data_IF_319556941005
#
_entry.id   IF_319556941005
#
_cell.length_a   1.000
_cell.length_b   1.000
_cell.length_c   1.000
_cell.angle_alpha   90.00
_cell.angle_beta   90.00
_cell.angle_gamma   90.00
#
_symmetry.space_group_name_H-M   'P 1'
#
loop_
_entity.id
_entity.type
_entity.pdbx_description
1 polymer ?
#
# COMPACT_ATOMS: atom_id res chain seq x y z
N UNK A 1 -14.18 -6.11 -28.68
CA UNK A 1 -12.34 -6.27 -27.38
C UNK A 1 -12.86 -6.97 -26.68
N UNK A 2 -11.94 -8.32 -26.47
CA UNK A 2 -11.76 -9.08 -25.31
C UNK A 2 -11.10 -7.81 -23.90
N UNK A 3 -11.89 -8.01 -22.85
CA UNK A 3 -10.89 -7.22 -21.62
C UNK A 3 -10.20 -8.17 -21.36
N UNK A 4 -8.80 -7.94 -21.76
CA UNK A 4 -7.66 -8.68 -21.15
C UNK A 4 -7.41 -8.17 -19.64
N UNK A 5 -8.19 -9.57 -19.13
CA UNK A 5 -8.30 -9.36 -17.69
C UNK A 5 -6.72 -9.84 -17.49
N UNK A 6 -5.78 -9.08 -17.04
CA UNK A 6 -4.41 -9.13 -16.69
C UNK A 6 -4.74 -10.10 -15.34
N UNK A 7 -3.88 -10.90 -15.30
CA UNK A 7 -3.80 -11.86 -13.72
C UNK A 7 -2.40 -11.65 -13.36
N UNK A 8 -2.13 -11.39 -12.09
CA UNK A 8 -0.82 -11.49 -11.31
C UNK A 8 -1.07 -12.05 -9.81
N UNK A 9 -0.01 -11.98 -9.53
CA UNK A 9 0.27 -13.12 -7.75
C UNK A 9 0.41 -11.46 -7.05
N UNK A 10 1.37 -10.53 -7.40
CA UNK A 10 1.76 -9.33 -6.78
C UNK A 10 0.85 -8.21 -7.03
N UNK A 11 0.04 -7.50 -5.85
CA UNK A 11 -0.24 -6.17 -5.69
C UNK A 11 -0.19 -5.46 -4.88
N UNK A 12 0.17 -4.06 -5.10
CA UNK A 12 0.52 -2.86 -4.31
C UNK A 12 -1.38 -2.14 -4.10
N UNK A 13 -1.51 -1.14 -3.16
CA UNK A 13 -2.53 -0.64 -2.76
C UNK A 13 -2.94 0.25 -1.48
N UNK A 14 -3.61 0.85 -1.37
CA UNK A 14 -3.53 1.99 -0.16
C UNK A 14 -4.84 1.78 0.72
N UNK A 15 -4.39 1.91 2.25
CA UNK A 15 -5.57 1.91 2.55
C UNK A 15 -5.71 3.09 3.47
N UNK A 16 -6.69 3.99 3.98
CA UNK A 16 -6.86 5.13 4.36
C UNK A 16 -7.44 4.44 5.74
N UNK A 17 -6.68 5.14 6.96
CA UNK A 17 -6.91 5.19 8.33
C UNK A 17 -8.48 5.42 8.90
N UNK A 18 -9.19 6.28 8.13
CA UNK A 18 -10.46 6.73 8.34
C UNK A 18 -11.33 6.01 7.55
N UNK A 19 -11.09 5.34 6.79
CA UNK A 19 -11.94 4.64 5.97
C UNK A 19 -11.88 3.10 5.79
N UNK A 20 -11.59 2.71 6.97
CA UNK A 20 -11.25 1.18 7.51
C UNK A 20 -11.76 1.19 8.55
N UNK A 21 -12.32 -0.39 9.43
CA UNK A 21 -12.77 -0.48 10.55
C UNK A 21 -11.34 -0.36 11.91
N UNK A 22 -11.43 -0.31 12.57
CA UNK A 22 -10.67 -0.50 14.17
C UNK A 22 -9.88 -1.90 13.96
N UNK A 23 -10.53 -2.51 13.75
CA UNK A 23 -10.03 -4.31 13.47
C UNK A 23 -9.95 -5.11 12.05
N UNK A 24 -9.09 -3.89 10.98
CA UNK A 24 -8.41 -3.84 10.33
C UNK A 24 -7.54 -4.90 9.93
N UNK A 25 -6.70 -5.09 11.00
CA UNK A 25 -5.34 -6.08 11.05
C UNK A 25 -6.03 -7.30 10.89
N UNK A 26 -6.72 -7.75 12.00
CA UNK A 26 -7.13 -9.20 12.46
C UNK A 26 -8.14 -9.66 11.12
N UNK A 27 -8.86 -8.41 10.51
CA UNK A 27 -9.42 -8.47 9.36
C UNK A 27 -8.61 -9.19 8.30
N UNK A 28 -7.44 -8.36 8.45
CA UNK A 28 -6.59 -9.03 7.08
C UNK A 28 -6.09 -10.14 7.25
N UNK A 29 -5.98 -10.07 8.36
CA UNK A 29 -5.13 -11.52 8.77
C UNK A 29 -6.10 -12.52 8.60
N UNK A 30 -7.37 -12.85 8.59
CA UNK A 30 -8.18 -13.18 8.56
C UNK A 30 -8.54 -14.28 6.96
N UNK A 31 -8.25 -13.44 6.65
CA UNK A 31 -8.13 -13.34 4.86
C UNK A 31 -6.67 -14.57 4.46
N UNK A 32 -6.20 -15.13 5.45
CA UNK A 32 -5.15 -16.13 5.21
C UNK A 32 -3.82 -15.66 4.00
N UNK A 33 -3.81 -14.23 3.87
CA UNK A 33 -3.08 -13.76 2.54
C UNK A 33 -2.34 -12.87 3.16
N UNK A 34 -0.43 -14.03 2.60
CA UNK A 34 0.28 -12.83 3.27
C UNK A 34 0.49 -11.67 2.09
N UNK A 35 0.76 -10.41 3.64
CA UNK A 35 0.97 -9.19 3.30
C UNK A 35 2.15 -8.69 3.84
N UNK A 36 2.19 -7.25 3.04
CA UNK A 36 3.37 -6.77 4.29
C UNK A 36 2.76 -5.03 4.49
N UNK A 37 2.31 -4.38 5.35
CA UNK A 37 1.83 -3.24 5.28
C UNK A 37 2.86 -2.29 6.03
N UNK A 38 2.95 -0.78 5.12
CA UNK A 38 3.72 0.06 5.67
C UNK A 38 3.93 0.71 7.11
N UNK A 39 4.71 1.16 7.53
CA UNK A 39 4.62 1.98 8.84
C UNK A 39 2.99 3.37 8.48
N UNK A 40 2.42 4.04 9.30
CA UNK A 40 1.82 5.04 8.61
C UNK A 40 2.05 6.21 7.87
N UNK A 41 2.02 6.43 6.81
CA UNK A 41 2.45 7.32 5.80
C UNK A 41 1.61 8.69 6.35
N UNK A 42 2.30 9.16 7.14
CA UNK A 42 1.77 10.89 7.26
C UNK A 42 2.98 11.89 7.13
N UNK A 43 3.88 12.02 6.57
CA UNK A 43 4.60 12.59 6.28
C UNK A 43 5.19 12.92 4.65
N UNK A 44 4.07 12.72 3.96
CA UNK A 44 4.61 12.34 2.54
C UNK A 44 3.98 13.98 1.82
N UNK A 45 5.27 14.73 1.73
CA UNK A 45 5.04 16.39 1.68
C UNK A 45 4.74 15.94 -0.36
N UNK A 46 4.18 16.88 -0.73
CA UNK A 46 3.72 17.12 -1.98
C UNK A 46 4.58 18.39 -2.21
N UNK A 47 5.77 18.37 -2.91
CA UNK A 47 6.85 19.47 -3.60
C UNK A 47 5.96 20.37 -4.43
N UNK A 48 5.50 19.58 -5.29
CA UNK A 48 4.96 20.45 -6.59
C UNK A 48 3.78 20.76 -6.18
N UNK A 49 3.43 21.95 -6.26
CA UNK A 49 2.00 23.14 -5.92
C UNK A 49 1.46 22.89 -6.97
N UNK A 50 1.31 22.50 -8.33
CA UNK A 50 0.09 21.90 -8.97
C UNK A 50 -0.46 20.56 -8.55
N UNK A 51 0.45 20.14 -7.86
CA UNK A 51 -0.59 18.72 -7.34
C UNK A 51 -1.25 19.14 -5.98
N UNK A 52 -1.17 20.11 -5.27
CA UNK A 52 -1.98 20.96 -4.26
C UNK A 52 -3.35 20.72 -4.66
N UNK A 53 -4.07 20.03 -3.52
CA UNK A 53 -5.51 20.09 -3.47
C UNK A 53 -6.35 20.08 -1.94
N UNK A 54 -7.42 20.38 -1.68
CA UNK A 54 -7.93 20.79 -0.81
C UNK A 54 -8.35 18.73 0.31
N UNK A 55 -7.79 18.11 -0.71
CA UNK A 55 -7.66 17.10 0.50
C UNK A 55 -5.75 16.52 1.42
N UNK A 56 -5.80 17.96 1.30
CA UNK A 56 -3.74 17.91 1.60
C UNK A 56 -3.95 17.87 3.25
N UNK A 57 -3.06 17.34 3.56
CA UNK A 57 -3.04 17.63 5.46
C UNK A 57 -2.05 19.19 5.40
N UNK A 58 -2.04 19.84 5.90
CA UNK A 58 -1.02 21.71 6.22
C UNK A 58 -0.60 21.17 7.16
N UNK A 59 1.12 21.34 7.35
CA UNK A 59 1.57 21.54 8.68
C UNK A 59 2.60 21.97 8.14
N UNK A 60 3.07 23.63 9.09
CA UNK A 60 3.92 24.43 9.13
C UNK A 60 4.17 25.45 7.46
N UNK A 61 2.71 25.31 6.71
CA UNK A 61 2.70 25.77 5.38
C UNK A 61 3.15 24.68 4.53
N UNK A 62 3.79 23.36 4.56
CA UNK A 62 3.31 22.40 3.53
C UNK A 62 2.50 21.52 3.27
N UNK A 63 2.17 21.23 2.30
CA UNK A 63 1.12 20.08 1.60
C UNK A 63 1.82 18.98 2.25
N UNK A 64 0.93 17.88 2.89
CA UNK A 64 1.06 16.61 2.94
C UNK A 64 -0.14 15.72 2.13
N UNK A 65 0.02 14.70 1.84
CA UNK A 65 -0.93 13.63 1.50
C UNK A 65 -1.31 13.48 2.64
N UNK A 66 -2.63 12.90 2.09
CA UNK A 66 -3.60 12.40 3.39
C UNK A 66 -3.35 11.02 4.02
N UNK A 67 -3.20 10.96 5.73
CA UNK A 67 -2.70 9.61 5.73
C UNK A 67 -2.77 8.48 5.57
N UNK A 68 -1.79 7.29 5.23
CA UNK A 68 -1.99 5.83 4.30
C UNK A 68 -1.40 5.25 4.95
N UNK A 69 -1.92 3.66 4.35
CA UNK A 69 -0.93 2.77 4.65
C UNK A 69 -0.75 2.17 2.83
N UNK A 70 0.56 1.97 2.72
CA UNK A 70 0.81 1.07 1.38
C UNK A 70 0.42 -0.72 2.17
N UNK A 71 0.11 -1.46 0.96
CA UNK A 71 -0.20 -2.68 1.75
C UNK A 71 0.64 -3.39 0.07
N UNK A 72 1.34 -4.82 0.16
CA UNK A 72 2.09 -5.71 -0.72
C UNK A 72 1.34 -6.90 -0.11
N UNK A 73 0.19 -7.39 -1.29
CA UNK A 73 -0.28 -8.51 -1.03
C UNK A 73 0.05 -9.36 -2.50
N UNK A 74 -0.14 -10.69 -1.81
CA UNK A 74 0.39 -11.81 -2.83
C UNK A 74 -0.40 -13.23 -2.59
N UNK A 75 -1.02 -12.46 -3.34
CA UNK A 75 -2.32 -13.96 -3.66
C UNK A 75 -1.49 -15.21 -4.30
N UNK A 76 -1.93 -16.20 -3.64
CA UNK A 76 -1.69 -17.54 -4.04
C UNK A 76 -1.89 -18.18 -4.82
N UNK A 77 -2.90 -17.59 -5.81
CA UNK A 77 -2.97 -18.20 -6.76
C UNK A 77 -3.04 -16.54 -7.96
N UNK A 78 -2.54 -16.44 -9.51
CA UNK A 78 -2.83 -15.58 -10.49
C UNK A 78 -4.09 -15.19 -10.75
N UNK A 79 -4.43 -13.79 -10.04
CA UNK A 79 -5.64 -12.81 -9.77
C UNK A 79 -6.18 -11.95 -10.62
N UNK A 80 -7.34 -11.58 -10.68
CA UNK A 80 -7.22 -9.81 -11.29
C UNK A 80 -7.28 -9.14 -10.42
N UNK A 81 -6.99 -7.47 -10.65
CA UNK A 81 -6.86 -6.77 -9.88
C UNK A 81 -8.54 -6.21 -8.93
N UNK A 82 -9.76 -6.60 -9.95
CA UNK A 82 -10.64 -6.56 -9.37
C UNK A 82 -11.03 -7.68 -8.47
N UNK A 83 -10.59 -8.61 -8.34
CA UNK A 83 -10.50 -10.14 -7.29
C UNK A 83 -9.88 -9.37 -6.29
N UNK A 84 -8.60 -9.06 -6.31
CA UNK A 84 -8.19 -8.28 -5.17
C UNK A 84 -9.01 -6.77 -4.66
N UNK A 85 -9.60 -6.20 -5.74
CA UNK A 85 -10.15 -4.69 -4.84
C UNK A 85 -11.30 -5.48 -4.35
N UNK A 86 -12.26 -6.48 -4.54
CA UNK A 86 -13.66 -6.93 -3.93
C UNK A 86 -13.56 -7.76 -3.06
N UNK A 87 -12.04 -8.93 -2.48
CA UNK A 87 -11.86 -9.32 -1.78
C UNK A 87 -11.82 -8.75 -0.97
N UNK A 88 -10.99 -7.10 -0.78
CA UNK A 88 -10.68 -6.23 0.60
C UNK A 88 -11.76 -5.22 0.61
N UNK A 89 -12.91 -4.93 -0.11
CA UNK A 89 -13.63 -4.27 0.39
C UNK A 89 -14.64 -5.05 1.17
N UNK A 90 -14.76 -6.46 0.50
CA UNK A 90 -15.83 -7.38 1.40
C UNK A 90 -15.54 -7.44 3.02
N UNK A 91 -14.10 -7.20 2.95
CA UNK A 91 -13.93 -7.55 4.56
C UNK A 91 -13.50 -6.32 5.40
N UNK A 92 -13.03 -5.10 4.41
CA UNK A 92 -12.64 -3.85 5.25
C UNK A 92 -13.83 -2.67 5.11
N UNK A 93 -14.60 -2.75 4.01
CA UNK A 93 -15.87 -1.94 3.82
C UNK A 93 -16.01 -1.35 2.25
N UNK A 94 -16.69 -0.74 1.65
CA UNK A 94 -16.70 -0.51 0.42
C UNK A 94 -15.72 0.86 -0.08
N UNK A 95 -15.35 1.66 1.11
CA UNK A 95 -14.60 2.79 0.79
C UNK A 95 -13.02 2.48 1.34
N UNK A 96 -12.65 1.34 1.85
CA UNK A 96 -11.17 0.58 2.44
C UNK A 96 -10.17 1.02 1.28
N UNK A 97 -10.16 1.02 0.46
CA UNK A 97 -9.94 0.52 -0.85
C UNK A 97 -9.73 1.64 -2.31
N UNK A 98 -8.61 2.65 -2.73
CA UNK A 98 -8.88 3.18 -3.53
C UNK A 98 -8.04 2.74 -4.83
N UNK A 99 -6.73 2.68 -5.21
CA UNK A 99 -5.79 2.38 -6.39
C UNK A 99 -5.06 1.41 -5.27
N UNK A 100 -5.56 0.31 -6.42
CA UNK A 100 -5.07 -1.78 -6.74
C UNK A 100 -3.84 -1.65 -8.09
N UNK A 101 -2.68 -1.99 -8.14
CA UNK A 101 -1.96 -2.25 -9.10
C UNK A 101 -1.43 -3.58 -8.96
N UNK A 102 -0.69 -3.77 -10.06
CA UNK A 102 0.18 -4.68 -10.12
C UNK A 102 1.40 -4.52 -10.30
N UNK A 103 2.61 -5.49 -9.12
CA UNK A 103 3.58 -5.41 -8.93
C UNK A 103 4.88 -5.79 -9.24
N UNK A 104 5.61 -5.76 -10.36
CA UNK A 104 6.45 -6.45 -11.20
C UNK A 104 7.52 -6.70 -10.41
N UNK A 105 8.05 -5.54 -9.71
CA UNK A 105 9.42 -5.25 -8.71
C UNK A 105 9.15 -5.38 -7.15
N UNK A 106 9.21 -6.53 -6.29
CA UNK A 106 8.37 -6.75 -5.06
C UNK A 106 9.41 -6.29 -4.26
N UNK A 107 10.94 -6.33 -4.09
CA UNK A 107 11.82 -5.87 -3.93
C UNK A 107 11.82 -4.31 -3.44
N UNK A 108 11.54 -3.80 -4.41
CA UNK A 108 11.65 -2.24 -4.91
C UNK A 108 10.71 -1.82 -3.92
N UNK A 109 9.45 -2.60 -4.14
CA UNK A 109 8.20 -2.23 -3.79
C UNK A 109 8.26 -2.03 -1.88
N UNK A 110 8.34 -3.48 -1.38
CA UNK A 110 9.11 -3.36 -0.21
C UNK A 110 9.81 -2.38 0.43
N UNK A 111 10.62 -2.48 -0.88
CA UNK A 111 12.21 -0.93 0.00
C UNK A 111 11.20 0.45 0.11
N UNK A 112 10.07 0.63 -0.90
CA UNK A 112 9.43 1.61 -0.78
C UNK A 112 8.14 1.52 0.56
N UNK A 113 7.77 0.73 0.68
CA UNK A 113 7.08 0.66 2.28
C UNK A 113 7.84 2.07 3.73
N UNK A 114 8.48 1.97 3.39
CA UNK A 114 9.54 2.92 3.97
C UNK A 114 10.28 3.79 3.17
N UNK A 115 10.39 4.46 2.42
CA UNK A 115 10.56 5.20 1.29
C UNK A 115 12.29 4.93 1.14
N UNK A 116 12.66 3.59 1.25
CA UNK A 116 14.40 3.45 1.07
C UNK A 116 14.57 2.56 -0.10
N UNK A 117 13.85 2.70 -1.60
CA UNK A 117 14.09 2.37 -2.77
C UNK A 117 14.47 3.10 -3.60
N UNK A 118 15.54 2.56 -4.37
CA UNK A 118 16.52 3.77 -5.35
C UNK A 118 15.74 4.84 -5.73
N UNK A 119 14.50 4.95 -6.20
CA UNK A 119 13.25 6.08 -6.74
C UNK A 119 13.20 7.26 -5.54
N UNK A 120 12.63 6.45 -3.93
CA UNK A 120 12.34 6.91 -2.88
C UNK A 120 13.29 8.23 -2.31
N UNK A 121 14.79 7.11 -2.46
CA UNK A 121 15.93 7.76 -2.08
C UNK A 121 15.79 9.49 -3.24
N UNK A 122 16.23 8.97 -4.30
CA UNK A 122 16.63 9.93 -5.35
C UNK A 122 15.21 11.33 -5.44
N UNK A 123 14.12 11.35 -5.32
CA UNK A 123 13.13 12.08 -4.76
C UNK A 123 13.31 12.67 -3.02
N UNK A 124 14.16 12.14 -2.57
CA UNK A 124 14.63 12.62 -1.18
C UNK A 124 13.06 12.71 -0.13
N UNK A 125 12.31 11.26 -0.45
CA UNK A 125 11.28 11.04 0.20
C UNK A 125 11.30 10.99 2.09
N UNK A 126 10.42 11.21 3.06
CA UNK A 126 10.64 10.95 3.87
C UNK A 126 11.05 9.65 4.24
N UNK A 127 11.93 9.06 5.20
CA UNK A 127 12.08 7.58 5.04
C UNK A 127 11.27 7.49 7.06
N UNK A 128 10.92 6.09 6.22
CA UNK A 128 9.85 5.65 7.39
C UNK A 128 10.37 4.75 8.61
N UNK A 129 10.29 4.49 9.69
CA UNK A 129 10.80 3.29 10.67
C UNK A 129 10.62 1.52 10.34
N UNK A 130 11.76 1.12 9.69
CA UNK A 130 10.62 -1.18 9.53
C UNK A 130 10.69 -1.62 10.41
N UNK A 131 11.14 -0.83 11.46
CA UNK A 131 10.30 -1.83 12.41
C UNK A 131 8.40 -1.55 12.95
N UNK A 132 8.16 -0.68 12.21
CA UNK A 132 6.44 -0.60 12.02
C UNK A 132 6.27 -0.78 10.85
N UNK A 133 6.94 -1.91 9.88
CA UNK A 133 6.64 -2.74 9.38
C UNK A 133 5.41 -3.96 9.90
N UNK A 134 4.35 -4.00 9.32
CA UNK A 134 3.36 -5.47 9.93
C UNK A 134 3.42 -6.09 8.56
N UNK A 135 3.95 -7.48 9.20
CA UNK A 135 3.77 -8.85 8.30
C UNK A 135 2.57 -9.21 9.15
N UNK A 136 2.64 -9.64 7.78
CA UNK A 136 0.25 -11.06 8.12
C UNK A 136 0.42 -11.54 7.47
N UNK A 137 0.19 -13.07 7.65
CA UNK A 137 0.22 -14.52 7.37
C UNK A 137 1.55 -14.69 7.08
N UNK A 138 2.33 -15.12 8.21
CA UNK A 138 3.69 -15.57 7.51
C UNK A 138 4.43 -15.09 6.23
N UNK A 139 4.22 -13.32 5.84
CA UNK A 139 4.92 -12.89 4.77
C UNK A 139 6.29 -12.55 5.30
N UNK A 140 7.37 -13.28 4.66
CA UNK A 140 8.48 -13.56 4.42
C UNK A 140 9.38 -12.50 3.71
N UNK A 141 10.40 -11.32 4.67
CA UNK A 141 10.74 -10.60 4.11
C UNK A 141 11.90 -10.99 3.04
N UNK A 142 12.18 -12.37 3.14
CA UNK A 142 13.51 -12.59 1.93
C UNK A 142 12.56 -12.90 0.55
N UNK A 143 11.03 -12.69 0.27
CA UNK A 143 10.89 -12.64 -0.78
C UNK A 143 10.78 -11.24 -1.84
N UNK A 144 11.33 -10.79 -0.90
CA UNK A 144 12.45 -9.27 -1.33
C UNK A 144 13.29 -9.31 -1.19
N UNK A 145 14.37 -10.32 -1.01
CA UNK A 145 15.60 -10.77 -1.48
C UNK A 145 16.29 -11.49 -2.43
N UNK A 146 14.96 -11.77 -3.51
CA UNK A 146 15.26 -12.00 -5.34
C UNK A 146 15.54 -10.44 -6.09
#
# INVERSE_FOLDING_TARGET
MAVKNTKARHFGFLLYPDSIPNDWKEKLESLGISMAVSPLHDMDEKKDEDTWNSNDVIRNGKHYKKPHYHVIYIARNPVTIESVRNKIKRKLGNSSIAHVEILDYIKGSYEYLTHESKDAIAKNKHIYDKKNILHINDFDGSVAKF
#
